data_IF_123668412704
#
_entry.id   IF_123668412704
#
_cell.length_a   1.000
_cell.length_b   1.000
_cell.length_c   1.000
_cell.angle_alpha   90.00
_cell.angle_beta   90.00
_cell.angle_gamma   90.00
#
_symmetry.space_group_name_H-M   'P 1'
#
loop_
_entity.id
_entity.type
_entity.pdbx_description
1 polymer ?
#
# COMPACT_ATOMS: atom_id res chain seq x y z
N UNK A 1 5.01 -37.47 48.69
CA UNK A 1 5.58 -35.94 49.40
C UNK A 1 5.91 -35.48 48.13
N UNK A 2 5.63 -33.97 47.69
CA UNK A 2 6.05 -33.17 46.59
C UNK A 2 7.58 -32.71 47.08
N UNK A 3 8.61 -32.86 46.54
CA UNK A 3 9.77 -32.55 46.40
C UNK A 3 9.95 -31.03 45.82
N UNK A 4 9.47 -29.69 46.20
CA UNK A 4 9.76 -28.60 45.31
C UNK A 4 11.34 -28.35 46.02
N UNK A 5 11.50 -27.78 44.34
CA UNK A 5 13.06 -27.94 44.10
C UNK A 5 13.41 -25.73 44.22
N UNK A 6 13.96 -25.61 45.53
CA UNK A 6 14.19 -24.05 45.96
C UNK A 6 15.32 -23.47 44.71
N UNK A 7 14.66 -23.07 43.88
CA UNK A 7 15.60 -21.93 43.23
C UNK A 7 16.28 -20.52 44.49
N UNK A 8 17.32 -19.94 44.56
CA UNK A 8 17.94 -19.11 44.88
C UNK A 8 18.30 -18.17 44.19
N UNK A 9 17.56 -16.98 43.50
CA UNK A 9 18.30 -16.69 42.38
C UNK A 9 18.55 -14.88 43.11
N UNK A 10 19.46 -14.42 42.78
CA UNK A 10 20.33 -13.40 43.85
C UNK A 10 19.41 -12.23 42.70
N UNK A 11 18.99 -11.01 43.29
CA UNK A 11 18.43 -10.09 43.00
C UNK A 11 18.65 -8.71 41.75
N UNK A 12 19.83 -9.37 41.71
CA UNK A 12 20.83 -8.82 40.55
C UNK A 12 20.32 -9.78 39.45
N UNK A 13 20.49 -11.05 39.14
CA UNK A 13 20.49 -11.80 38.38
C UNK A 13 18.67 -11.64 37.87
N UNK A 14 18.06 -11.71 38.72
CA UNK A 14 16.88 -11.07 38.45
C UNK A 14 16.07 -9.68 37.63
N UNK A 15 17.06 -8.93 38.19
CA UNK A 15 16.71 -7.19 37.26
C UNK A 15 17.96 -7.54 35.95
N UNK A 16 18.54 -7.97 35.59
CA UNK A 16 19.41 -8.57 34.46
C UNK A 16 18.77 -9.01 33.76
N UNK A 17 17.97 -10.01 34.08
CA UNK A 17 16.55 -10.97 33.17
C UNK A 17 15.60 -9.87 32.50
N UNK A 18 15.00 -8.96 33.52
CA UNK A 18 13.98 -8.33 33.19
C UNK A 18 14.49 -6.79 32.24
N UNK A 19 15.71 -6.38 32.04
CA UNK A 19 16.52 -5.51 31.29
C UNK A 19 16.38 -5.76 29.99
N UNK A 20 16.80 -7.06 29.48
CA UNK A 20 17.43 -7.99 28.52
C UNK A 20 15.95 -8.24 27.98
N UNK A 21 15.09 -8.86 29.05
CA UNK A 21 13.42 -9.27 28.51
C UNK A 21 12.57 -7.47 27.90
N UNK A 22 12.98 -6.44 28.33
CA UNK A 22 12.54 -5.34 28.17
C UNK A 22 13.15 -5.00 26.48
N UNK A 23 14.60 -5.24 26.60
CA UNK A 23 15.04 -4.45 25.74
C UNK A 23 14.63 -5.08 24.28
N UNK A 24 14.56 -7.23 24.51
CA UNK A 24 14.25 -7.60 23.38
C UNK A 24 12.91 -7.33 22.89
N UNK A 25 12.01 -7.15 24.04
CA UNK A 25 10.53 -7.07 23.61
C UNK A 25 10.04 -5.64 22.80
N UNK A 26 11.06 -4.95 23.42
CA UNK A 26 10.85 -2.95 22.66
C UNK A 26 11.66 -3.02 21.64
N UNK A 27 12.83 -3.70 21.34
CA UNK A 27 13.67 -4.23 20.10
C UNK A 27 12.62 -4.87 18.76
N UNK A 28 11.65 -5.92 18.95
CA UNK A 28 11.32 -6.63 18.02
C UNK A 28 10.18 -5.76 17.74
N UNK A 29 8.92 -5.09 18.73
CA UNK A 29 8.24 -4.05 18.40
C UNK A 29 8.57 -3.34 17.69
N UNK A 30 9.72 -2.48 17.94
CA UNK A 30 10.36 -1.22 16.82
C UNK A 30 10.76 -2.12 15.63
N UNK A 31 11.16 -3.42 15.35
CA UNK A 31 11.54 -4.10 14.31
C UNK A 31 10.24 -4.30 13.31
N UNK A 32 9.01 -4.93 14.11
CA UNK A 32 7.39 -4.81 13.54
C UNK A 32 6.96 -3.81 13.18
N UNK A 33 7.07 -2.71 13.81
CA UNK A 33 6.41 -1.35 13.50
C UNK A 33 7.30 -0.94 12.01
N UNK A 34 8.77 -0.55 12.04
CA UNK A 34 9.58 -0.41 10.39
C UNK A 34 8.69 -1.60 9.52
N UNK A 35 8.96 -2.77 9.75
CA UNK A 35 8.53 -3.52 8.62
C UNK A 35 7.48 -3.06 7.88
N UNK A 36 6.19 -2.92 9.03
CA UNK A 36 4.90 -2.17 8.73
C UNK A 36 4.86 -0.99 8.14
N UNK A 37 5.51 0.23 7.86
CA UNK A 37 6.00 1.55 8.02
C UNK A 37 6.40 1.68 7.15
N UNK A 38 7.09 1.48 6.09
CA UNK A 38 7.81 1.54 4.91
C UNK A 38 7.70 3.31 4.66
N UNK A 39 8.25 3.73 3.97
CA UNK A 39 8.22 5.28 3.24
C UNK A 39 7.32 4.57 2.24
N UNK A 40 6.43 5.61 1.74
CA UNK A 40 5.42 5.13 0.27
C UNK A 40 5.69 6.61 -0.18
N UNK A 41 5.62 6.89 -0.93
CA UNK A 41 5.05 8.04 -2.41
C UNK A 41 4.23 7.12 -3.56
N UNK A 42 3.36 8.20 -3.71
CA UNK A 42 2.62 7.67 -4.59
C UNK A 42 2.63 9.46 -5.47
N UNK A 43 2.82 9.17 -7.02
CA UNK A 43 2.72 10.04 -7.69
C UNK A 43 1.61 9.93 -8.56
N UNK A 44 0.53 10.75 -9.12
CA UNK A 44 0.16 10.45 -10.26
C UNK A 44 0.59 11.38 -11.60
N UNK A 45 1.01 10.61 -12.55
CA UNK A 45 1.31 11.23 -14.01
C UNK A 45 1.49 10.96 -14.94
N UNK A 46 1.00 11.39 -16.40
CA UNK A 46 0.59 11.10 -16.99
C UNK A 46 1.03 9.58 -17.84
N UNK A 47 0.20 8.64 -18.65
CA UNK A 47 0.56 7.45 -18.88
C UNK A 47 -0.68 7.01 -19.94
N UNK A 48 0.01 5.95 -20.51
CA UNK A 48 -1.47 5.36 -21.50
C UNK A 48 -1.81 3.94 -21.22
N UNK A 49 -2.54 4.01 -21.96
CA UNK A 49 -3.41 2.71 -22.23
C UNK A 49 -2.86 1.93 -23.20
N UNK A 50 -2.57 2.66 -24.51
CA UNK A 50 -2.80 2.49 -25.74
C UNK A 50 -2.83 3.05 -26.89
N UNK A 51 -2.26 3.44 -27.80
CA UNK A 51 -2.46 4.22 -28.38
C UNK A 51 -3.81 5.14 -28.43
N UNK A 52 -3.49 6.08 -28.70
CA UNK A 52 -5.05 7.17 -28.39
C UNK A 52 -6.05 6.81 -27.00
N UNK A 53 -5.36 6.16 -26.26
CA UNK A 53 -6.00 6.11 -24.50
C UNK A 53 -4.73 6.63 -23.78
N UNK A 54 -5.19 7.61 -23.11
CA UNK A 54 -4.49 8.53 -22.15
C UNK A 54 -5.22 8.12 -20.96
N UNK A 55 -4.85 7.76 -20.08
CA UNK A 55 -5.05 7.90 -19.10
C UNK A 55 -3.91 8.01 -17.80
N UNK A 56 -4.28 8.54 -16.54
CA UNK A 56 -3.18 8.97 -15.94
C UNK A 56 -3.00 7.38 -14.61
N UNK A 57 -1.48 7.27 -14.12
CA UNK A 57 -1.19 6.26 -13.43
C UNK A 57 -0.55 6.90 -12.09
N UNK A 58 -0.61 5.91 -11.50
CA UNK A 58 -0.23 5.66 -10.22
C UNK A 58 1.24 5.36 -10.58
N UNK A 59 2.43 6.46 -10.02
CA UNK A 59 4.04 5.46 -9.83
C UNK A 59 4.15 6.22 -8.06
N UNK A 60 4.52 4.51 -7.80
CA UNK A 60 4.63 4.38 -6.75
C UNK A 60 6.53 4.33 -6.36
N UNK A 61 6.62 4.75 -5.46
CA UNK A 61 8.23 4.49 -5.08
C UNK A 61 8.34 4.36 -3.36
N UNK A 62 8.89 3.75 -2.98
CA UNK A 62 8.78 3.34 -1.79
C UNK A 62 10.21 2.95 -0.70
N UNK A 63 10.91 2.96 0.50
CA UNK A 63 12.24 2.80 0.81
C UNK A 63 11.62 1.80 2.07
N UNK A 64 12.90 1.08 2.25
CA UNK A 64 12.93 0.65 4.11
C UNK A 64 12.93 1.44 4.96
N UNK A 65 12.63 1.42 5.89
CA UNK A 65 12.98 2.10 7.05
C UNK A 65 14.47 1.49 7.67
N UNK A 66 15.33 2.15 7.96
CA UNK A 66 16.66 1.31 8.24
C UNK A 66 17.17 -0.07 7.81
N UNK A 67 16.77 -0.03 6.49
CA UNK A 67 17.18 -1.42 5.68
C UNK A 67 16.22 -2.56 6.23
N UNK A 68 15.66 -2.33 7.27
CA UNK A 68 14.15 -3.30 7.73
C UNK A 68 13.53 -3.90 6.39
N UNK A 69 13.52 -5.23 6.23
CA UNK A 69 12.05 -5.56 5.04
C UNK A 69 11.07 -5.32 5.25
N UNK A 70 10.35 -4.90 4.38
CA UNK A 70 8.79 -4.74 4.23
C UNK A 70 7.96 -5.86 4.55
N UNK A 71 7.17 -5.53 5.31
CA UNK A 71 6.15 -6.63 6.06
C UNK A 71 5.27 -7.04 4.22
N UNK A 72 4.78 -8.44 4.06
CA UNK A 72 4.51 -8.94 2.75
C UNK A 72 2.89 -8.28 2.73
N UNK A 73 2.18 -7.96 3.63
CA UNK A 73 1.19 -7.70 3.66
C UNK A 73 1.02 -5.86 3.19
N UNK A 74 2.30 -5.08 3.16
CA UNK A 74 1.90 -3.78 2.65
C UNK A 74 2.54 -4.19 0.93
N UNK A 75 3.53 -4.84 0.84
CA UNK A 75 4.09 -5.71 -0.51
C UNK A 75 2.55 -5.58 -1.46
N UNK A 76 1.92 -6.92 -0.60
CA UNK A 76 0.43 -6.57 -1.47
C UNK A 76 -0.40 -5.57 -1.66
N UNK A 77 -0.56 -4.65 -0.87
CA UNK A 77 -1.41 -3.39 -0.61
C UNK A 77 -0.78 -2.88 -2.06
N UNK A 78 0.62 -2.80 -2.39
CA UNK A 78 0.88 -1.84 -3.29
C UNK A 78 0.80 -2.70 -4.70
N UNK A 79 1.60 -3.88 -4.79
CA UNK A 79 0.85 -4.59 -5.82
C UNK A 79 -0.82 -4.50 -6.24
N UNK A 80 -1.94 -4.82 -5.31
CA UNK A 80 -2.93 -4.07 -5.74
C UNK A 80 -3.41 -3.04 -5.91
N UNK A 81 -2.82 -1.92 -5.96
CA UNK A 81 -2.93 -0.25 -6.52
C UNK A 81 -2.66 -0.60 -8.07
N UNK A 82 -1.01 -1.35 -8.32
CA UNK A 82 -0.91 -2.00 -9.65
C UNK A 82 -1.50 -2.14 -10.39
N UNK A 83 -2.37 -3.90 -9.83
CA UNK A 83 -3.32 -4.51 -10.64
C UNK A 83 -4.86 -3.97 -10.96
N UNK A 84 -4.96 -3.35 -9.60
CA UNK A 84 -6.67 -2.01 -9.89
C UNK A 84 -6.18 -1.40 -11.46
N UNK A 85 -5.43 -0.72 -11.20
CA UNK A 85 -4.83 0.14 -12.52
C UNK A 85 -4.79 -0.52 -13.75
N UNK A 86 -3.99 -1.45 -13.92
CA UNK A 86 -4.04 -2.28 -14.80
C UNK A 86 -5.27 -3.28 -15.45
N UNK A 87 -6.13 -3.22 -14.67
CA UNK A 87 -7.51 -3.86 -15.07
C UNK A 87 -8.28 -2.96 -15.28
N UNK A 88 -8.56 -1.39 -15.18
CA UNK A 88 -8.55 -0.53 -15.52
C UNK A 88 -8.58 -0.25 -17.11
N UNK A 89 -7.04 -0.09 -17.34
CA UNK A 89 -6.16 -0.12 -18.52
C UNK A 89 -6.61 -1.11 -19.50
N UNK A 90 -6.92 -2.58 -19.41
CA UNK A 90 -7.76 -3.39 -19.75
C UNK A 90 -8.62 -3.05 -20.16
N UNK A 91 -9.81 -2.70 -19.66
CA UNK A 91 -11.37 -2.47 -19.73
C UNK A 91 -11.40 -1.43 -20.77
N UNK A 92 -10.60 -0.08 -20.99
CA UNK A 92 -10.19 1.08 -21.03
C UNK A 92 -10.07 0.23 -23.02
N UNK A 93 -9.24 -0.55 -22.97
CA UNK A 93 -8.94 -0.87 -24.59
C UNK A 93 -9.75 -1.65 -25.10
N UNK A 94 -10.83 -1.99 -24.41
CA UNK A 94 -11.72 -3.20 -24.95
C UNK A 94 -13.04 -2.11 -25.01
N UNK A 95 -12.92 -1.22 -25.00
CA UNK A 95 -14.29 -0.47 -24.80
C UNK A 95 -14.29 0.37 -25.42
N UNK A 96 -12.95 1.43 -25.92
CA UNK A 96 -12.73 2.71 -26.53
C UNK A 96 -11.63 2.95 -27.49
N UNK A 97 -12.26 3.66 -28.32
CA UNK A 97 -11.16 3.99 -29.45
C UNK A 97 -10.17 5.27 -28.55
N UNK A 98 -10.45 6.10 -28.03
CA UNK A 98 -9.72 7.12 -27.48
C UNK A 98 -10.19 7.38 -26.12
N UNK A 99 -9.20 7.87 -25.65
CA UNK A 99 -9.34 8.25 -23.53
C UNK A 99 -8.33 9.75 -23.62
N UNK A 100 -9.19 10.38 -22.18
CA UNK A 100 -8.31 11.21 -21.89
C UNK A 100 -8.80 10.98 -20.28
N UNK A 101 -8.44 10.65 -19.43
CA UNK A 101 -8.64 9.72 -17.86
C UNK A 101 -7.83 10.49 -16.88
N UNK A 102 -8.54 11.27 -16.40
CA UNK A 102 -7.83 10.93 -15.06
C UNK A 102 -8.17 10.90 -13.98
N UNK A 103 -6.40 10.32 -12.73
CA UNK A 103 -6.95 9.49 -11.92
C UNK A 103 -6.44 10.39 -10.76
N UNK A 104 -7.87 10.57 -9.44
CA UNK A 104 -7.11 10.95 -8.19
C UNK A 104 -7.26 9.49 -7.27
N UNK A 105 -5.77 10.01 -6.56
CA UNK A 105 -5.50 8.58 -5.59
C UNK A 105 -6.28 9.14 -4.01
N UNK A 106 -6.93 8.68 -3.39
CA UNK A 106 -7.01 9.46 -1.98
C UNK A 106 -7.68 7.80 -0.90
N UNK A 107 -7.25 8.29 0.17
CA UNK A 107 -7.48 7.17 1.21
C UNK A 107 -8.55 7.93 2.43
N UNK A 108 -10.15 7.69 2.23
CA UNK A 108 -11.12 7.75 3.12
C UNK A 108 -12.15 6.58 3.88
N UNK A 109 -11.94 6.89 4.89
CA UNK A 109 -12.74 5.77 6.19
C UNK A 109 -11.94 4.34 6.29
N UNK A 110 -10.59 4.53 6.19
CA UNK A 110 -9.49 3.43 6.32
C UNK A 110 -9.86 2.33 4.79
N UNK A 111 -9.98 3.33 3.93
CA UNK A 111 -9.85 2.55 2.38
C UNK A 111 -9.23 3.76 1.76
N UNK A 112 -7.89 2.90 0.63
CA UNK A 112 -7.65 3.59 -0.45
C UNK A 112 -8.60 3.60 -1.73
N UNK A 113 -8.93 5.03 -2.19
CA UNK A 113 -9.68 5.33 -3.29
C UNK A 113 -8.67 5.36 -4.24
N UNK A 114 -9.37 4.83 -5.79
CA UNK A 114 -8.70 5.10 -7.01
C UNK A 114 -9.83 6.01 -7.91
N UNK A 115 -10.45 6.97 -8.06
CA UNK A 115 -11.10 7.39 -8.94
C UNK A 115 -10.31 8.12 -10.33
N UNK A 116 -11.16 7.44 -11.44
CA UNK A 116 -10.56 7.67 -12.43
C UNK A 116 -12.04 8.58 -13.05
N UNK A 117 -11.57 9.27 -13.55
CA UNK A 117 -12.74 10.56 -14.32
C UNK A 117 -12.62 11.34 -15.56
N UNK A 118 -13.13 11.50 -16.39
CA UNK A 118 -12.66 12.18 -17.92
C UNK A 118 -13.82 11.91 -18.80
N UNK A 119 -13.09 11.96 -19.81
CA UNK A 119 -13.65 11.65 -21.12
C UNK A 119 -13.17 10.22 -22.33
N UNK A 120 -13.77 9.28 -22.59
CA UNK A 120 -13.42 8.47 -23.75
C UNK A 120 -14.49 8.49 -24.59
N UNK A 121 -14.39 8.31 -25.93
CA UNK A 121 -14.68 7.92 -27.09
C UNK A 121 -14.99 6.55 -27.56
N UNK A 122 -15.94 6.09 -27.94
CA UNK A 122 -16.43 4.17 -28.21
C UNK A 122 -16.16 4.57 -29.17
N UNK A 123 -15.94 3.02 -30.01
CA UNK A 123 -15.53 2.63 -31.52
C UNK A 123 -16.83 3.25 -32.34
N UNK A 124 -17.80 3.30 -31.81
CA UNK A 124 -18.65 4.20 -32.80
C UNK A 124 -18.46 5.81 -33.04
N UNK A 125 -17.64 6.58 -32.18
CA UNK A 125 -17.53 7.88 -32.47
C UNK A 125 -18.06 8.57 -31.56
N UNK A 126 -18.76 7.81 -30.31
CA UNK A 126 -19.44 8.62 -29.43
C UNK A 126 -18.90 9.01 -28.12
N UNK A 127 -18.76 10.12 -27.79
CA UNK A 127 -17.74 10.71 -26.79
C UNK A 127 -18.97 10.31 -25.57
N UNK A 128 -18.16 9.89 -24.42
CA UNK A 128 -18.83 9.34 -23.09
C UNK A 128 -18.06 10.33 -22.09
N UNK A 129 -18.78 10.73 -20.92
CA UNK A 129 -17.95 10.98 -19.65
C UNK A 129 -17.62 9.62 -19.02
N UNK A 130 -16.29 9.02 -18.37
CA UNK A 130 -15.73 8.68 -17.97
C UNK A 130 -15.67 8.61 -16.39
N UNK A 131 -16.60 8.15 -15.18
CA UNK A 131 -16.14 8.84 -13.71
C UNK A 131 -16.65 7.50 -12.99
N UNK A 132 -15.22 6.47 -12.73
CA UNK A 132 -15.48 5.05 -11.83
C UNK A 132 -14.75 5.70 -10.37
N UNK A 133 -15.12 4.73 -9.09
CA UNK A 133 -14.72 4.80 -8.57
C UNK A 133 -14.30 3.56 -7.63
N UNK A 134 -13.28 2.68 -7.49
CA UNK A 134 -12.29 1.86 -7.39
C UNK A 134 -12.20 1.92 -5.63
N UNK A 135 -12.64 1.03 -4.96
CA UNK A 135 -12.48 0.98 -3.23
C UNK A 135 -11.81 -0.47 -3.40
N UNK A 136 -10.02 0.02 -2.64
CA UNK A 136 -9.78 -0.93 -2.04
C UNK A 136 -10.16 -1.20 -0.16
N UNK A 137 -9.78 -2.80 -0.22
CA UNK A 137 -9.85 -2.70 1.64
C UNK A 137 -8.90 -2.48 2.69
N UNK A 138 -7.98 -1.62 2.05
CA UNK A 138 -7.11 -1.24 3.03
C UNK A 138 -6.78 0.51 2.77
N UNK A 139 -6.10 1.05 3.73
CA UNK A 139 -5.73 1.91 3.83
C UNK A 139 -4.37 2.45 3.30
N UNK A 140 -3.83 2.95 2.03
CA UNK A 140 -2.35 2.93 1.92
C UNK A 140 -1.60 3.95 2.81
N UNK A 141 -0.97 3.84 3.49
CA UNK A 141 -0.09 4.64 4.44
C UNK A 141 0.78 5.05 3.39
N UNK A 142 0.77 6.41 2.79
CA UNK A 142 1.65 7.04 1.52
C UNK A 142 1.32 8.32 1.66
N UNK A 143 2.27 8.69 1.33
CA UNK A 143 2.18 10.43 0.73
C UNK A 143 2.11 10.16 -0.87
N UNK A 144 0.71 10.70 -0.88
CA UNK A 144 0.13 11.03 -2.13
C UNK A 144 0.69 12.44 -2.69
N UNK A 145 0.78 12.81 -4.20
CA UNK A 145 1.28 13.73 -4.78
C UNK A 145 0.36 13.84 -6.08
#
# INVERSE_FOLDING_TARGET
MKQYVTFKIKKIYLYILLFVLVITLCGFGYYKWCASHPEINIQVSESTAGNNLKIEAPQIIYTTRHGIEMAPEIELQIVEIQFQHEGICSLLKEAYQSSDIQLDLSVKNGKTIMHYYGKATTFAGKEENYDIETKLDFAINAKIK
#
